data_IF_902709215232
#
_entry.id   IF_902709215232
#
_cell.length_a   1.000
_cell.length_b   1.000
_cell.length_c   1.000
_cell.angle_alpha   90.00
_cell.angle_beta   90.00
_cell.angle_gamma   90.00
#
_symmetry.space_group_name_H-M   'P 1'
#
loop_
_entity.id
_entity.type
_entity.pdbx_description
1 polymer ?
#
# COMPACT_ATOMS: atom_id res chain seq x y z
N UNK A 1 0.53 -8.79 11.00
CA UNK A 1 -0.95 -9.46 10.02
C UNK A 1 -2.32 -8.66 10.61
N UNK A 2 -3.44 -8.03 9.92
CA UNK A 2 -4.56 -8.32 10.45
C UNK A 2 -5.02 -9.43 10.59
N UNK A 3 -4.40 -10.87 10.19
CA UNK A 3 -5.13 -11.90 10.46
C UNK A 3 -3.74 -12.77 11.01
N UNK A 4 -2.97 -12.27 11.62
CA UNK A 4 -2.18 -12.94 12.74
C UNK A 4 -1.24 -12.04 13.31
N UNK A 5 -1.23 -11.64 14.63
CA UNK A 5 -0.40 -10.81 15.45
C UNK A 5 1.43 -11.29 15.68
N UNK A 6 1.25 -12.69 15.42
CA UNK A 6 2.60 -13.33 16.15
C UNK A 6 3.72 -12.87 14.31
N UNK A 7 2.65 -12.61 13.25
CA UNK A 7 3.39 -12.00 11.80
C UNK A 7 3.95 -10.57 11.42
N UNK A 8 4.90 -10.19 10.85
CA UNK A 8 5.33 -9.21 10.26
C UNK A 8 5.54 -9.21 8.79
N UNK A 9 4.74 -8.34 8.52
CA UNK A 9 4.89 -8.50 6.54
C UNK A 9 5.38 -7.20 6.19
N UNK A 10 5.68 -7.05 4.99
CA UNK A 10 6.62 -6.00 4.84
C UNK A 10 5.62 -5.92 3.16
N UNK A 11 4.62 -5.20 3.18
CA UNK A 11 3.54 -4.49 1.54
C UNK A 11 4.02 -3.14 1.63
N UNK A 12 4.02 -2.87 0.39
CA UNK A 12 3.73 -1.54 -0.21
C UNK A 12 2.28 -0.59 -0.53
N UNK A 13 2.19 0.57 0.29
CA UNK A 13 0.87 1.58 0.49
C UNK A 13 0.62 1.85 -1.04
N UNK A 14 -0.79 1.11 -1.70
CA UNK A 14 -1.04 1.87 -2.59
C UNK A 14 -2.33 2.57 -2.92
N UNK A 15 -3.03 3.35 -1.56
CA UNK A 15 -3.77 3.96 -1.36
C UNK A 15 -3.98 4.43 -0.07
N UNK A 16 -3.84 5.50 0.43
CA UNK A 16 -4.57 6.23 1.63
C UNK A 16 -5.99 6.69 1.62
N UNK A 17 -6.13 6.85 2.87
CA UNK A 17 -7.60 7.42 3.20
C UNK A 17 -7.81 8.71 2.71
N UNK A 18 -9.02 8.23 2.28
CA UNK A 18 -10.30 8.63 0.89
C UNK A 18 -9.71 8.76 -0.99
N UNK A 19 -8.43 8.10 -0.87
CA UNK A 19 -8.21 7.89 -2.28
C UNK A 19 -8.93 7.00 -2.72
N UNK A 20 -9.37 6.58 -3.89
CA UNK A 20 -9.84 5.39 -4.75
C UNK A 20 -9.01 4.15 -5.39
N UNK A 21 -9.32 3.58 -4.70
CA UNK A 21 -8.57 2.01 -5.44
C UNK A 21 -9.22 1.38 -6.69
N UNK A 22 -8.61 1.20 -7.79
CA UNK A 22 -9.19 0.27 -8.57
C UNK A 22 -7.89 -0.89 -8.56
N UNK A 23 -8.84 -2.32 -8.31
CA UNK A 23 -8.23 -3.28 -9.06
C UNK A 23 -8.39 -3.49 -10.44
N UNK A 24 -7.37 -4.26 -11.16
CA UNK A 24 -7.82 -4.15 -12.58
C UNK A 24 -8.49 -5.75 -12.48
N UNK A 25 -8.37 -6.64 -11.87
CA UNK A 25 -8.91 -7.70 -11.91
C UNK A 25 -10.37 -7.88 -11.56
N UNK A 26 -11.01 -7.06 -10.99
CA UNK A 26 -11.76 -6.99 -10.20
C UNK A 26 -13.37 -6.23 -10.87
N UNK A 27 -12.72 -4.92 -11.46
CA UNK A 27 -14.12 -3.73 -11.82
C UNK A 27 -13.81 -3.28 -10.86
N UNK A 28 -13.80 -3.37 -9.57
CA UNK A 28 -14.35 -2.99 -8.42
C UNK A 28 -13.53 -1.79 -7.94
N UNK A 29 -14.09 -0.68 -7.89
CA UNK A 29 -13.33 0.45 -7.07
C UNK A 29 -14.07 0.65 -5.91
N UNK A 30 -13.04 1.29 -4.88
CA UNK A 30 -13.68 1.42 -3.41
C UNK A 30 -12.64 2.75 -3.28
N UNK A 31 -13.51 2.93 -2.63
CA UNK A 31 -12.98 4.36 -1.60
C UNK A 31 -12.14 3.69 -0.27
N UNK A 32 -10.95 4.46 -0.11
CA UNK A 32 -10.15 4.06 1.36
C UNK A 32 -11.31 4.90 2.34
N UNK A 33 -11.71 3.88 3.12
CA UNK A 33 -12.14 4.45 4.56
C UNK A 33 -11.01 5.37 5.46
N UNK A 34 -11.63 6.33 6.08
CA UNK A 34 -10.69 6.84 6.70
C UNK A 34 -9.88 5.73 8.25
N UNK A 35 -8.86 6.38 8.04
CA UNK A 35 -7.72 5.70 9.38
C UNK A 35 -7.63 4.38 8.40
N UNK A 36 -7.81 4.12 7.35
CA UNK A 36 -7.50 2.78 6.60
C UNK A 36 -6.14 2.80 5.04
N UNK A 37 -5.57 1.73 5.18
CA UNK A 37 -4.85 1.84 4.15
C UNK A 37 -5.13 0.82 2.93
N UNK A 38 -4.83 0.95 1.39
CA UNK A 38 -4.69 -0.23 0.77
C UNK A 38 -2.87 -0.72 0.89
N UNK A 39 -2.49 -1.80 0.74
CA UNK A 39 -1.99 -2.02 0.73
C UNK A 39 -1.37 -3.83 -0.56
N UNK A 40 -0.36 -3.95 -1.14
CA UNK A 40 0.18 -4.58 -2.20
C UNK A 40 1.47 -5.21 -1.60
N UNK A 41 1.60 -6.42 -2.05
CA UNK A 41 2.51 -6.92 -2.41
C UNK A 41 3.70 -6.76 -3.25
N UNK A 42 4.72 -7.42 -3.33
CA UNK A 42 6.15 -7.31 -4.46
C UNK A 42 5.43 -8.09 -5.95
N UNK A 43 4.89 -9.39 -5.25
CA UNK A 43 4.85 -10.52 -5.63
C UNK A 43 3.28 -10.75 -5.72
N UNK A 44 2.31 -9.73 -6.64
CA UNK A 44 0.98 -10.11 -6.91
C UNK A 44 0.37 -11.53 -6.82
N UNK A 45 1.23 -12.47 -7.33
CA UNK A 45 0.48 -13.90 -7.39
C UNK A 45 0.19 -14.63 -6.36
N UNK A 46 1.48 -14.73 -5.27
CA UNK A 46 1.72 -15.07 -4.70
C UNK A 46 1.29 -14.35 -2.68
N UNK A 47 1.06 -13.11 -3.15
CA UNK A 47 0.89 -11.87 -1.94
C UNK A 47 -0.53 -12.09 -1.10
N UNK A 48 -0.77 -12.81 -0.10
CA UNK A 48 -2.15 -12.19 0.74
C UNK A 48 -1.73 -10.78 0.78
N UNK A 49 -2.50 -9.84 0.27
CA UNK A 49 -2.81 -8.40 0.42
C UNK A 49 -4.14 -7.59 0.87
N UNK A 50 -4.28 -6.56 0.47
CA UNK A 50 -5.55 -5.74 0.71
C UNK A 50 -6.61 -6.41 -0.54
N UNK A 51 -6.51 -7.04 -1.66
CA UNK A 51 -7.11 -7.86 -2.30
C UNK A 51 -7.62 -8.98 -2.24
N UNK A 52 -7.25 -9.74 -0.89
CA UNK A 52 -7.53 -10.60 -0.26
C UNK A 52 -8.54 -10.47 1.33
N UNK A 53 -8.25 -9.28 2.03
CA UNK A 53 -8.35 -9.14 2.96
C UNK A 53 -9.83 -7.46 3.55
N UNK A 54 -9.37 -6.27 2.27
CA UNK A 54 -9.33 -5.49 1.90
C UNK A 54 -8.50 -4.20 2.49
N UNK A 55 -8.77 -2.95 2.58
CA UNK A 55 -8.03 -1.94 3.60
C UNK A 55 -7.89 -2.32 4.95
N UNK A 56 -6.87 -1.80 5.45
CA UNK A 56 -6.21 -2.37 6.43
C UNK A 56 -6.35 -0.76 7.63
N UNK A 57 -6.40 -0.77 9.09
CA UNK A 57 -6.13 0.29 9.47
C UNK A 57 -4.64 0.71 9.72
N UNK A 58 -4.13 2.10 9.30
CA UNK A 58 -2.99 2.41 9.86
C UNK A 58 -2.10 2.45 11.08
N UNK A 59 -3.12 2.01 11.66
CA UNK A 59 -2.48 1.59 13.07
C UNK A 59 -1.83 0.27 12.98
N UNK A 60 -1.96 -0.40 12.17
CA UNK A 60 -1.54 -1.73 11.99
C UNK A 60 0.79 -1.66 11.07
N UNK A 61 0.32 -0.43 11.01
CA UNK A 61 1.63 -0.24 10.74
C UNK A 61 2.97 0.18 11.69
N UNK A 62 4.48 -0.91 11.85
CA UNK A 62 4.71 -0.84 12.53
C UNK A 62 6.17 0.18 12.25
N UNK A 63 6.35 0.29 10.91
CA UNK A 63 7.43 1.14 10.51
C UNK A 63 7.70 1.20 9.23
N UNK A 64 8.54 2.16 8.37
CA UNK A 64 8.94 2.57 7.27
C UNK A 64 9.82 2.04 6.54
N UNK A 65 10.19 1.70 5.35
CA UNK A 65 11.96 1.19 5.12
C UNK A 65 12.28 2.46 4.47
N UNK A 66 12.96 2.42 4.74
CA UNK A 66 13.92 3.80 4.54
C UNK A 66 15.12 4.17 3.50
N UNK A 67 15.56 2.69 3.30
CA UNK A 67 17.15 2.78 2.85
C UNK A 67 17.06 1.36 2.12
N UNK A 68 17.68 1.74 1.15
CA UNK A 68 18.07 0.00 0.61
C UNK A 68 19.75 -0.23 1.00
N UNK A 69 20.03 -1.62 1.24
CA UNK A 69 21.08 -1.82 2.06
C UNK A 69 22.00 -2.71 0.79
N UNK A 70 21.39 -3.13 -0.27
CA UNK A 70 21.87 -4.15 -0.71
C UNK A 70 21.25 -4.51 -2.36
N UNK A 71 21.63 -4.93 -3.31
CA UNK A 71 22.84 -5.33 -3.85
C UNK A 71 23.99 -3.59 -3.33
N UNK A 72 25.33 -3.35 -3.56
CA UNK A 72 25.84 -2.52 -3.22
C UNK A 72 25.68 -1.33 -4.18
N UNK A 73 25.60 -1.54 -5.48
CA UNK A 73 24.78 -0.43 -6.36
C UNK A 73 23.53 -0.20 -6.09
N UNK A 74 23.03 -0.41 -5.51
CA UNK A 74 21.56 0.12 -4.91
C UNK A 74 21.62 0.62 -3.68
N UNK A 75 22.77 0.49 -3.02
CA UNK A 75 22.73 1.31 -1.49
C UNK A 75 22.08 3.00 -1.48
N UNK A 76 21.62 3.16 -0.68
CA UNK A 76 20.42 4.69 -0.90
C UNK A 76 19.14 4.66 -0.26
N UNK A 77 18.92 5.61 -0.15
CA UNK A 77 17.23 6.25 0.46
C UNK A 77 16.43 5.46 -0.65
N UNK A 78 15.16 4.96 -0.41
CA UNK A 78 14.39 4.63 -1.22
C UNK A 78 13.10 5.43 -1.19
N UNK A 79 13.34 6.22 -2.63
CA UNK A 79 12.77 7.12 -3.20
C UNK A 79 11.01 7.03 -2.52
N UNK A 80 10.55 8.39 -2.32
CA UNK A 80 9.48 8.28 -2.20
C UNK A 80 8.20 8.89 -2.93
N UNK A 81 7.65 8.67 -4.35
CA UNK A 81 6.84 8.82 -4.89
C UNK A 81 5.72 9.11 -4.33
N UNK A 82 5.02 10.14 -4.00
CA UNK A 82 3.97 10.68 -3.60
C UNK A 82 2.90 10.12 -4.60
N UNK A 83 1.82 8.66 -3.88
CA UNK A 83 0.98 8.94 -5.04
C UNK A 83 0.63 10.38 -5.85
N UNK A 84 0.33 9.89 -7.27
CA UNK A 84 -0.03 10.99 -7.89
C UNK A 84 -1.50 11.56 -7.25
N UNK A 85 -1.35 12.92 -6.86
CA UNK A 85 -2.86 13.77 -6.38
C UNK A 85 -3.57 12.93 -7.55
N UNK A 86 -4.66 12.29 -6.98
CA UNK A 86 -5.88 12.10 -8.31
C UNK A 86 -6.51 12.92 -8.67
N UNK A 87 -7.21 12.70 -9.79
CA UNK A 87 -7.77 13.45 -11.06
C UNK A 87 -8.80 14.43 -10.14
N UNK A 88 -8.87 15.07 -9.09
CA UNK A 88 -9.66 15.69 -8.44
C UNK A 88 -9.23 17.23 -8.48
N UNK A 89 -8.23 17.73 -8.87
CA UNK A 89 -8.23 19.26 -9.31
C UNK A 89 -8.07 19.58 -10.78
N UNK A 90 -9.27 18.97 -11.78
CA UNK A 90 -9.47 18.98 -12.70
C UNK A 90 -11.03 19.13 -13.26
N UNK A 91 -12.02 19.33 -11.82
CA UNK A 91 -13.53 19.89 -12.05
C UNK A 91 -13.26 20.80 -11.26
N UNK A 92 -12.74 21.96 -10.73
CA UNK A 92 -13.31 23.24 -10.31
C UNK A 92 -12.68 24.77 -11.44
#
# INVERSE_FOLDING_TARGET
SPTNHKETHIKRIAALPGEWYGTHDKSDVIQIPSGHCWVEGDNSASSIDSKSFGPIPLGLIRGRATHVVWPPQRIGAVKTTPPPQGLCSALE
#
